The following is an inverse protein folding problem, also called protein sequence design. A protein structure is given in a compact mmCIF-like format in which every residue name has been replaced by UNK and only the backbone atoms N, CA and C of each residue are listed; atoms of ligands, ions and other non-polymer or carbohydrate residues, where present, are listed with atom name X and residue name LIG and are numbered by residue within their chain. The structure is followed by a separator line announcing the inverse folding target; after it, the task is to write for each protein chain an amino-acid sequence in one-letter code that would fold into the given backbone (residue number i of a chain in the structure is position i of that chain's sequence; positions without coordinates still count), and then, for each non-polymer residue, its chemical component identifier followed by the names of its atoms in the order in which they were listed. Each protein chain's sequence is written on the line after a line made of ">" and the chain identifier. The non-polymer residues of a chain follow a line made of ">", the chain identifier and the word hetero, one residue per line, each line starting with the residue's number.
data_IF_185307819411
#
_entry.id   IF_185307819411
#
_cell.length_a   1.000
_cell.length_b   1.000
_cell.length_c   1.000
_cell.angle_alpha   90.00
_cell.angle_beta   90.00
_cell.angle_gamma   90.00
#
_symmetry.space_group_name_H-M   'P 1'
#
loop_
_entity.id
_entity.type
_entity.pdbx_description
1 polymer ?
#
# COMPACT_ATOMS: atom_id res chain seq x y z
N UNK A 1 32.04 -12.62 40.14
CA UNK A 1 31.37 -13.25 39.07
C UNK A 1 29.69 -13.04 38.68
N UNK A 2 30.58 -12.27 37.61
CA UNK A 2 29.14 -11.93 36.74
C UNK A 2 29.26 -12.59 35.35
N UNK A 3 28.25 -14.13 35.63
CA UNK A 3 27.58 -14.54 34.39
C UNK A 3 25.76 -14.75 34.74
N UNK A 4 24.96 -14.01 33.63
CA UNK A 4 24.75 -14.41 32.42
C UNK A 4 23.43 -13.31 31.38
N UNK A 5 24.29 -12.38 30.87
CA UNK A 5 23.47 -11.52 30.32
C UNK A 5 23.28 -11.51 28.69
N UNK A 6 22.76 -12.49 28.34
CA UNK A 6 22.67 -13.12 26.87
C UNK A 6 21.43 -13.70 26.47
N UNK A 7 20.30 -13.44 26.86
CA UNK A 7 18.80 -13.98 26.69
C UNK A 7 17.71 -12.69 27.22
N UNK A 8 17.12 -12.46 25.73
CA UNK A 8 15.93 -12.07 26.15
C UNK A 8 15.99 -10.04 25.77
N UNK A 9 16.48 -9.83 25.50
CA UNK A 9 16.05 -8.29 24.83
C UNK A 9 15.77 -8.41 23.00
N UNK A 10 14.47 -9.11 23.20
CA UNK A 10 13.76 -9.05 21.88
C UNK A 10 13.95 -7.63 21.29
N UNK A 11 14.79 -7.30 20.36
CA UNK A 11 14.68 -5.98 19.67
C UNK A 11 12.97 -5.88 19.21
N UNK A 12 12.84 -4.80 19.61
CA UNK A 12 11.04 -4.62 19.59
C UNK A 12 11.04 -4.76 18.01
N UNK A 13 10.04 -5.58 17.30
CA UNK A 13 10.05 -5.19 15.94
C UNK A 13 8.81 -4.24 16.00
N UNK A 14 9.31 -2.87 15.50
CA UNK A 14 8.43 -1.93 14.60
C UNK A 14 8.04 -2.26 13.53
N UNK A 15 6.61 -2.32 13.86
CA UNK A 15 5.48 -2.86 13.00
C UNK A 15 4.69 -1.76 12.75
N UNK A 16 4.48 -1.33 11.53
CA UNK A 16 3.47 -0.94 10.67
C UNK A 16 2.64 -1.55 9.94
N UNK A 17 1.33 -1.13 10.01
CA UNK A 17 0.01 -1.77 9.76
C UNK A 17 -0.88 -0.79 9.10
N UNK A 18 -1.22 -0.92 7.53
CA UNK A 18 -2.19 -0.06 7.35
C UNK A 18 -3.17 -0.80 6.52
N UNK A 19 -4.74 -0.37 6.58
CA UNK A 19 -5.91 -0.80 5.93
C UNK A 19 -5.94 -0.01 5.30
N UNK A 20 -6.46 -0.76 4.09
CA UNK A 20 -6.68 0.55 3.15
C UNK A 20 -8.30 0.28 2.43
N UNK A 21 -8.81 -0.87 2.77
CA UNK A 21 -10.11 -1.29 2.32
C UNK A 21 -10.69 -2.09 3.92
N UNK A 22 -12.10 -2.15 3.97
CA UNK A 22 -12.25 -2.34 5.40
C UNK A 22 -12.13 -4.03 5.34
N UNK A 23 -11.36 -5.17 5.72
CA UNK A 23 -11.04 -6.62 5.82
C UNK A 23 -12.02 -6.97 5.98
N UNK A 24 -13.22 -6.65 6.80
CA UNK A 24 -14.43 -7.20 7.54
C UNK A 24 -15.82 -7.09 6.83
N UNK A 25 -15.45 -6.65 5.70
CA UNK A 25 -16.97 -6.29 4.28
C UNK A 25 -16.17 -7.69 3.58
N UNK A 26 -15.05 -7.78 3.66
CA UNK A 26 -14.89 -9.16 2.77
C UNK A 26 -14.89 -10.49 3.51
N UNK A 27 -15.25 -11.94 2.35
CA UNK A 27 -15.25 -12.83 3.25
C UNK A 27 -13.79 -13.34 3.13
N UNK A 28 -13.89 -14.56 4.00
CA UNK A 28 -12.20 -14.45 4.52
C UNK A 28 -11.39 -14.97 3.01
N UNK A 29 -11.91 -16.29 2.57
CA UNK A 29 -11.64 -16.66 1.00
C UNK A 29 -11.71 -15.57 0.35
N UNK A 30 -11.99 -14.74 0.09
CA UNK A 30 -11.71 -13.41 -1.11
C UNK A 30 -10.63 -13.12 -0.65
N UNK A 31 -9.81 -12.93 0.39
CA UNK A 31 -8.02 -12.46 1.04
C UNK A 31 -6.92 -13.23 0.36
N UNK A 32 -6.63 -12.36 -0.82
CA UNK A 32 -5.38 -13.48 -1.51
C UNK A 32 -3.89 -12.64 -0.68
N UNK A 33 -3.32 -13.61 -0.66
CA UNK A 33 -1.79 -13.26 -0.84
C UNK A 33 -0.73 -13.74 -1.48
N UNK A 34 -1.39 -14.06 -2.94
CA UNK A 34 -1.02 -14.43 -3.57
C UNK A 34 -1.73 -14.20 -5.06
N UNK A 35 -1.46 -14.15 -6.17
CA UNK A 35 -2.39 -13.87 -7.20
C UNK A 35 -1.43 -14.31 -8.73
N UNK A 36 -2.13 -15.29 -9.10
CA UNK A 36 -1.33 -16.10 -10.29
C UNK A 36 -0.01 -17.12 -9.71
N UNK A 37 -0.06 -17.29 -8.42
CA UNK A 37 1.24 -17.70 -8.20
C UNK A 37 2.34 -16.74 -7.83
N UNK A 38 2.41 -15.70 -8.01
CA UNK A 38 2.93 -14.57 -7.49
C UNK A 38 2.32 -13.69 -6.26
N UNK A 39 3.43 -14.17 -5.00
CA UNK A 39 2.93 -13.11 -3.78
C UNK A 39 2.70 -11.43 -3.99
N UNK A 40 1.91 -11.19 -3.58
CA UNK A 40 1.14 -9.65 -3.52
C UNK A 40 2.27 -8.81 -3.40
N UNK A 41 2.87 -9.15 -2.07
CA UNK A 41 3.98 -8.52 -1.76
C UNK A 41 5.43 -8.13 -2.73
N UNK A 42 5.26 -9.27 -3.43
CA UNK A 42 6.34 -8.78 -4.36
C UNK A 42 5.71 -7.99 -5.11
N UNK A 43 4.66 -8.35 -5.63
CA UNK A 43 4.28 -7.72 -6.94
C UNK A 43 4.24 -6.09 -6.70
N UNK A 44 3.69 -5.28 -5.44
CA UNK A 44 3.63 -4.35 -4.59
C UNK A 44 4.95 -3.72 -4.29
N UNK A 45 6.02 -4.12 -4.26
CA UNK A 45 7.31 -3.89 -3.95
C UNK A 45 8.05 -3.50 -5.26
N UNK A 46 7.80 -4.45 -6.41
CA UNK A 46 8.40 -4.12 -7.65
C UNK A 46 7.45 -2.70 -8.50
N UNK A 47 6.33 -3.10 -8.29
CA UNK A 47 5.25 -1.39 -8.89
C UNK A 47 6.10 -0.43 -7.82
N UNK A 48 6.47 -0.52 -6.72
CA UNK A 48 6.89 0.66 -5.85
C UNK A 48 8.31 1.10 -6.18
N UNK A 49 9.61 0.20 -6.64
CA UNK A 49 10.47 0.45 -6.92
C UNK A 49 10.97 1.93 -7.29
N UNK A 50 10.16 2.55 -8.17
CA UNK A 50 10.66 4.01 -8.78
C UNK A 50 10.86 4.79 -7.77
N UNK A 51 9.98 4.70 -6.78
CA UNK A 51 9.76 5.49 -5.20
C UNK A 51 10.57 5.05 -4.32
N UNK A 52 11.04 3.95 -4.12
CA UNK A 52 12.34 3.11 -3.20
C UNK A 52 13.75 3.46 -4.11
N UNK A 53 13.87 3.50 -5.12
CA UNK A 53 14.96 3.50 -5.44
C UNK A 53 16.15 4.51 -5.04
N UNK A 54 15.75 5.87 -4.18
CA UNK A 54 16.47 6.94 -3.82
C UNK A 54 16.39 7.06 -2.24
N UNK A 55 15.89 5.34 -1.49
CA UNK A 55 15.69 5.47 0.05
C UNK A 55 16.74 5.27 0.61
N UNK A 56 17.13 5.74 1.90
CA UNK A 56 18.40 5.27 2.58
C UNK A 56 17.65 4.08 3.28
N UNK A 57 18.57 3.04 3.76
CA UNK A 57 18.10 1.91 4.04
C UNK A 57 17.65 1.98 5.83
N UNK A 58 18.18 3.02 6.56
CA UNK A 58 18.15 3.27 7.38
C UNK A 58 16.26 4.19 7.63
N UNK A 59 15.86 5.00 6.55
CA UNK A 59 15.35 5.65 6.55
C UNK A 59 13.24 5.23 6.81
N UNK A 60 12.86 4.65 7.63
CA UNK A 60 11.96 3.39 7.26
C UNK A 60 10.48 4.26 7.57
N UNK A 61 10.48 5.60 7.92
CA UNK A 61 9.52 6.24 8.03
C UNK A 61 9.16 6.55 6.28
N UNK A 62 10.17 6.92 5.16
CA UNK A 62 10.38 7.64 4.13
C UNK A 62 9.73 6.06 3.29
N UNK A 63 10.51 4.88 3.45
CA UNK A 63 10.26 3.53 3.19
C UNK A 63 8.12 3.38 3.87
N UNK A 64 8.37 3.37 4.59
CA UNK A 64 6.62 3.70 4.96
C UNK A 64 5.96 4.32 4.33
N UNK A 65 6.01 5.54 4.43
CA UNK A 65 5.50 6.10 3.50
C UNK A 65 5.17 5.90 1.95
N UNK A 66 6.47 5.63 1.29
CA UNK A 66 6.54 5.60 -0.12
C UNK A 66 5.30 4.38 -0.21
N UNK A 67 5.88 2.78 0.21
CA UNK A 67 4.74 1.92 0.70
C UNK A 67 3.60 2.18 0.47
N UNK A 68 3.45 3.13 1.39
CA UNK A 68 1.67 3.55 1.37
C UNK A 68 1.26 4.24 0.14
N UNK A 69 2.10 5.11 -0.51
CA UNK A 69 1.21 5.45 -1.43
C UNK A 69 1.52 4.79 -2.70
N UNK A 70 2.21 4.09 -2.62
CA UNK A 70 2.53 3.11 -4.10
C UNK A 70 1.24 1.90 -3.72
N UNK A 71 0.72 1.22 -2.69
CA UNK A 71 -0.72 0.82 -2.52
C UNK A 71 -2.29 1.45 -2.96
N UNK A 72 -1.90 3.17 -2.57
CA UNK A 72 -3.02 3.54 -2.78
C UNK A 72 -2.93 3.98 -4.39
N UNK A 73 -1.99 4.01 -4.70
CA UNK A 73 -2.25 4.35 -6.35
C UNK A 73 -2.41 2.98 -6.91
N UNK A 74 -1.77 1.95 -6.94
CA UNK A 74 -2.09 0.56 -7.16
C UNK A 74 -4.44 0.51 -7.24
N UNK A 75 -4.58 0.60 -6.35
CA UNK A 75 -6.21 0.77 -6.05
C UNK A 75 -6.77 2.02 -6.44
N UNK A 76 -6.16 3.27 -6.76
CA UNK A 76 -6.43 4.27 -7.51
C UNK A 76 -6.44 4.40 -8.99
N UNK A 77 -5.57 3.08 -9.44
CA UNK A 77 -5.36 3.15 -10.67
C UNK A 77 -6.71 2.32 -11.54
N UNK A 78 -7.61 1.75 -10.88
CA UNK A 78 -8.86 1.52 -11.34
C UNK A 78 -9.58 3.05 -12.06
N UNK A 79 -9.66 4.29 -11.16
CA UNK A 79 -10.77 5.46 -11.64
C UNK A 79 -10.43 6.10 -12.72
N UNK A 80 -10.70 6.57 -13.91
CA UNK A 80 -9.65 7.72 -14.68
C UNK A 80 -9.26 8.57 -14.41
N UNK A 81 -7.86 9.00 -15.27
CA UNK A 81 -7.27 9.89 -14.73
C UNK A 81 -7.68 11.51 -15.09
N UNK A 82 -7.32 12.22 -13.96
CA UNK A 82 -7.71 13.65 -13.89
C UNK A 82 -8.75 13.73 -13.00
N UNK A 83 -10.30 14.37 -12.88
CA UNK A 83 -11.30 14.96 -12.26
C UNK A 83 -11.70 14.22 -10.82
N UNK A 84 -11.80 12.36 -11.73
CA UNK A 84 -12.28 11.38 -11.35
C UNK A 84 -11.42 10.88 -10.42
N UNK A 85 -10.67 10.54 -10.35
CA UNK A 85 -9.56 10.08 -8.89
C UNK A 85 -9.15 11.31 -8.18
N UNK A 86 -8.57 12.07 -8.73
CA UNK A 86 -8.53 13.63 -8.07
C UNK A 86 -9.93 13.58 -6.85
N UNK A 87 -10.91 13.41 -7.37
CA UNK A 87 -12.15 13.39 -6.22
C UNK A 87 -12.16 12.11 -5.40
N UNK A 88 -12.16 11.03 -6.15
CA UNK A 88 -12.03 9.56 -5.19
C UNK A 88 -10.69 9.95 -3.83
N UNK A 89 -9.32 10.57 -4.56
CA UNK A 89 -8.55 9.94 -3.46
C UNK A 89 -8.83 11.60 -2.67
N UNK A 90 -9.52 12.56 -2.76
CA UNK A 90 -9.99 13.71 -1.69
C UNK A 90 -11.19 12.98 -0.74
N UNK A 91 -11.79 12.32 -0.98
CA UNK A 91 -12.74 11.89 -0.11
C UNK A 91 -11.88 10.78 0.35
N UNK A 92 -10.64 9.88 -0.15
CA UNK A 92 -10.49 9.03 0.59
C UNK A 92 -9.04 9.35 2.03
N UNK A 93 -8.81 10.81 1.51
CA UNK A 93 -7.88 11.72 2.19
C UNK A 93 -8.60 12.19 3.48
N UNK A 94 -9.95 12.35 3.84
CA UNK A 94 -10.36 13.13 4.60
C UNK A 94 -10.77 12.06 5.87
N UNK A 95 -10.42 10.59 5.90
CA UNK A 95 -9.68 9.93 6.72
C UNK A 95 -8.47 9.61 7.39
N UNK A 96 -7.77 10.58 6.60
CA UNK A 96 -6.27 10.24 6.92
C UNK A 96 -5.67 11.92 7.31
N UNK A 97 -5.18 11.77 8.38
CA UNK A 97 -4.35 12.87 9.17
C UNK A 97 -2.93 12.89 9.24
N UNK A 98 -2.50 12.22 7.72
CA UNK A 98 -0.94 12.50 7.19
C UNK A 98 -0.78 13.71 6.29
N UNK A 99 -1.99 14.16 5.33
CA UNK A 99 -2.03 15.30 4.57
C UNK A 99 -2.39 16.38 4.49
N UNK A 100 -1.31 17.38 4.62
CA UNK A 100 -2.09 18.61 4.19
C UNK A 100 -2.23 19.23 3.04
N UNK A 101 -2.61 20.44 2.78
CA UNK A 101 -2.87 21.16 1.31
C UNK A 101 -1.40 20.95 0.59
N UNK A 102 -0.15 21.62 1.03
CA UNK A 102 0.77 21.42 0.35
C UNK A 102 1.16 19.93 -0.53
N UNK A 103 1.29 18.94 0.44
CA UNK A 103 1.20 17.39 0.25
C UNK A 103 0.30 16.84 -0.51
N UNK A 104 -0.57 17.24 -0.66
CA UNK A 104 -2.06 16.67 -1.88
C UNK A 104 -1.24 16.83 -3.09
N UNK A 105 -0.98 18.05 -3.36
CA UNK A 105 -0.69 17.98 -5.04
C UNK A 105 0.30 17.11 -5.58
N UNK A 106 1.39 16.85 -4.51
CA UNK A 106 2.61 15.80 -4.86
C UNK A 106 1.74 14.56 -5.00
N UNK A 107 1.35 14.59 -3.62
CA UNK A 107 0.44 12.99 -3.96
C UNK A 107 -0.29 12.52 -4.92
N UNK A 108 -0.93 13.88 -5.79
CA UNK A 108 -1.87 14.00 -7.17
C UNK A 108 -1.16 13.39 -8.22
N UNK A 109 0.77 13.66 -8.22
CA UNK A 109 1.21 13.60 -9.00
C UNK A 109 2.02 12.15 -8.69
N UNK A 110 2.12 11.86 -7.79
CA UNK A 110 2.67 10.35 -7.54
C UNK A 110 1.54 9.52 -8.01
N UNK A 111 0.64 9.57 -7.68
CA UNK A 111 -0.86 8.60 -7.63
C UNK A 111 -0.46 8.31 -9.43
N UNK A 112 -1.13 9.67 -9.80
CA UNK A 112 -1.09 9.71 -11.26
C UNK A 112 -0.35 8.61 -12.42
N UNK A 113 1.30 9.19 -11.84
CA UNK A 113 2.33 8.25 -12.24
C UNK A 113 2.14 7.11 -12.07
N UNK A 114 1.81 6.89 -10.77
CA UNK A 114 1.91 5.29 -10.71
C UNK A 114 0.66 4.28 -11.23
N UNK A 115 -0.25 5.02 -11.12
CA UNK A 115 -1.55 4.42 -11.89
C UNK A 115 -1.40 4.58 -13.09
N UNK A 116 -0.62 5.16 -13.91
CA UNK A 116 0.19 4.78 -15.50
C UNK A 116 0.76 3.59 -15.68
N UNK A 117 1.71 3.49 -14.23
CA UNK A 117 2.22 2.46 -14.52
C UNK A 117 1.95 1.20 -14.39
N UNK A 118 0.84 1.25 -13.45
CA UNK A 118 -0.07 -0.27 -13.53
C UNK A 118 -0.86 -0.33 -14.64
N UNK A 119 -1.30 0.49 -15.22
CA UNK A 119 -2.48 0.49 -16.79
C UNK A 119 -1.42 -0.24 -17.95
N UNK A 120 0.28 0.44 -17.84
CA UNK A 120 0.71 0.26 -18.92
C UNK A 120 1.35 -1.48 -18.37
N UNK A 121 2.24 -1.13 -16.78
CA UNK A 121 2.96 -2.52 -17.10
C UNK A 121 2.69 -3.62 -15.79
N UNK A 122 1.84 -3.50 -15.59
CA UNK A 122 1.30 -4.31 -14.11
C UNK A 122 -0.36 -5.03 -14.55
N UNK A 123 -0.77 -4.36 -15.73
CA UNK A 123 -1.88 -4.72 -16.26
C UNK A 123 -3.27 -6.10 -15.78
N UNK A 124 -1.66 -7.21 -15.73
CA UNK A 124 -2.61 -8.64 -15.86
C UNK A 124 -2.86 -8.75 -13.89
N UNK A 125 -2.67 -7.60 -13.52
CA UNK A 125 -2.71 -7.99 -12.06
C UNK A 125 -4.14 -7.30 -11.20
N UNK A 126 -4.86 -8.10 -11.69
CA UNK A 126 -6.75 -7.70 -11.25
C UNK A 126 -7.08 -7.71 -9.93
N UNK A 127 -6.44 -7.11 -9.00
CA UNK A 127 -6.69 -7.04 -7.56
C UNK A 127 -6.81 -5.79 -6.68
N UNK A 128 -7.06 -5.67 -5.96
CA UNK A 128 -7.07 -4.46 -4.81
C UNK A 128 -6.42 -4.33 -3.93
N UNK A 129 -5.62 -3.73 -3.14
CA UNK A 129 -4.93 -3.95 -1.79
C UNK A 129 -5.84 -3.81 -0.92
N UNK A 130 -6.05 -4.83 0.07
CA UNK A 130 -7.07 -4.31 0.98
C UNK A 130 -5.71 -4.15 2.21
N UNK A 131 -5.15 -4.73 2.74
CA UNK A 131 -3.78 -3.69 3.70
C UNK A 131 -2.44 -4.55 2.95
N UNK A 132 -1.32 -3.82 3.91
CA UNK A 132 -0.47 -4.65 4.01
C UNK A 132 0.46 -3.89 4.89
N UNK A 133 1.70 -4.91 5.60
CA UNK A 133 2.06 -4.89 7.28
C UNK A 133 3.46 -4.77 6.62
N UNK A 134 4.52 -3.86 7.22
CA UNK A 134 5.90 -3.75 7.09
C UNK A 134 6.59 -3.99 8.89
N UNK A 135 7.11 -4.93 8.82
CA UNK A 135 7.84 -5.50 9.82
C UNK A 135 9.73 -5.34 9.66
N UNK A 136 10.12 -4.68 10.75
CA UNK A 136 11.41 -4.00 10.44
C UNK A 136 12.48 -5.09 11.51
N UNK A 137 12.91 -5.51 10.28
CA UNK A 137 13.80 -6.67 10.80
C UNK A 137 15.23 -6.36 10.92
N UNK A 138 16.01 -7.06 11.97
CA UNK A 138 17.45 -6.70 11.77
C UNK A 138 18.54 -6.68 11.11
N UNK A 139 17.83 -6.82 9.79
CA UNK A 139 18.69 -6.68 8.43
C UNK A 139 18.37 -6.05 7.67
N UNK A 140 17.03 -6.25 7.28
CA UNK A 140 16.32 -6.43 5.81
C UNK A 140 14.59 -6.12 6.49
N UNK A 141 13.59 -4.81 5.73
CA UNK A 141 12.35 -4.68 6.66
C UNK A 141 11.62 -5.62 5.32
N UNK A 142 10.58 -6.69 6.17
CA UNK A 142 9.97 -7.13 5.53
C UNK A 142 8.25 -6.77 5.16
N UNK A 143 7.67 -6.88 3.72
CA UNK A 143 6.42 -6.57 3.80
C UNK A 143 5.01 -7.75 3.60
N UNK A 144 4.19 -7.57 3.96
CA UNK A 144 3.13 -8.68 3.80
C UNK A 144 1.89 -8.06 3.26
N UNK A 145 1.63 -8.60 2.48
CA UNK A 145 0.18 -7.86 1.63
C UNK A 145 -0.83 -8.69 1.63
N UNK A 146 -2.26 -8.08 1.58
CA UNK A 146 -3.12 -8.73 1.47
C UNK A 146 -4.14 -7.75 0.28
N UNK A 147 -4.80 -8.78 -0.78
CA UNK A 147 -5.90 -7.78 -1.82
C UNK A 147 -6.94 -9.07 -1.59
N UNK A 148 -7.82 -8.47 -2.56
CA UNK A 148 -8.97 -8.87 -3.09
C UNK A 148 -9.30 -8.95 -4.30
N UNK A 149 -9.90 -9.48 -5.32
CA UNK A 149 -9.73 -9.57 -6.75
C UNK A 149 -10.39 -8.27 -7.19
N UNK A 150 -10.44 -7.70 -8.32
CA UNK A 150 -11.04 -6.58 -8.16
C UNK A 150 -12.50 -6.73 -9.02
N UNK A 151 -12.86 -8.18 -9.19
CA UNK A 151 -13.88 -8.82 -9.81
C UNK A 151 -14.91 -9.00 -8.65
N UNK A 152 -14.46 -8.80 -7.48
CA UNK A 152 -15.94 -8.84 -6.01
C UNK A 152 -15.90 -7.41 -5.87
N UNK A 153 -15.08 -6.01 -6.42
CA UNK A 153 -15.55 -5.12 -5.54
C UNK A 153 -16.52 -4.18 -6.98
N UNK A 154 -17.24 -3.79 -6.01
CA UNK A 154 -18.23 -2.74 -6.69
C UNK A 154 -17.61 -0.89 -6.13
N UNK A 155 -16.41 -0.41 -6.90
CA UNK A 155 -15.79 0.69 -6.22
C UNK A 155 -16.72 2.20 -6.02
N UNK A 156 -18.17 2.12 -6.48
CA UNK A 156 -18.62 2.94 -5.82
C UNK A 156 -19.12 2.61 -4.38
N UNK A 157 -19.27 1.84 -4.01
CA UNK A 157 -19.56 1.40 -2.73
C UNK A 157 -18.36 1.33 -1.55
N UNK A 158 -17.11 0.88 -2.26
CA UNK A 158 -16.12 0.91 -1.54
C UNK A 158 -15.07 2.64 -1.41
N UNK A 159 -15.26 3.65 -2.15
CA UNK A 159 -14.44 4.38 -2.01
C UNK A 159 -15.51 5.64 -2.10
N UNK A 160 -17.18 5.52 -2.41
CA UNK A 160 -18.13 6.54 -2.40
C UNK A 160 -17.97 6.47 -3.88
N UNK A 161 -19.66 6.68 -4.28
CA UNK A 161 -20.21 7.08 -5.71
C UNK A 161 -19.62 8.46 -5.95
N UNK A 162 -18.71 8.65 -7.24
CA UNK A 162 -18.54 9.44 -8.23
C UNK A 162 -19.80 9.70 -9.06
N UNK A 163 -20.88 10.92 -8.50
CA UNK A 163 -21.75 11.03 -9.41
C UNK A 163 -21.40 12.68 -10.00
#
# INVERSE_FOLDING_TARGET
>A
MTSTNFRKRRRDLDRFKMDLLPADVFPEDALLLEFQGRRISNILLEFASPLLSGIEKDNTVQFKTMMYLSAVAWNFSYFEAGKERKEALDRFLLTSKFFNEGNKEKMYTIVDSLSARKRSGFWQYDFMIVNFEIVKGPKESTVMAMAVPYSLMNIGSAFGSVN
#
